data_IF_032892678433
#
_entry.id   IF_032892678433
#
_cell.length_a   1.000
_cell.length_b   1.000
_cell.length_c   1.000
_cell.angle_alpha   90.00
_cell.angle_beta   90.00
_cell.angle_gamma   90.00
#
_symmetry.space_group_name_H-M   'P 1'
#
loop_
_entity.id
_entity.type
_entity.pdbx_description
1 polymer ?
#
# COMPACT_ATOMS: atom_id res chain seq x y z
N UNK A 1 7.99 -9.95 6.27
CA UNK A 1 7.51 -9.87 7.66
C UNK A 1 7.08 -10.48 8.40
N UNK A 2 6.62 -11.96 7.97
CA UNK A 2 7.78 -12.85 9.29
C UNK A 2 8.66 -12.62 9.76
N UNK A 3 10.08 -12.38 9.56
CA UNK A 3 11.06 -11.93 10.24
C UNK A 3 10.86 -10.56 11.17
N UNK A 4 9.50 -9.99 10.97
CA UNK A 4 9.57 -9.15 11.76
C UNK A 4 8.66 -9.33 12.83
N UNK A 5 7.75 -10.28 12.23
CA UNK A 5 6.70 -10.54 13.13
C UNK A 5 7.37 -11.95 14.48
N UNK A 6 8.21 -12.37 13.97
CA UNK A 6 9.21 -13.35 14.87
C UNK A 6 10.17 -12.50 15.78
N UNK A 7 10.76 -11.38 15.12
CA UNK A 7 11.44 -10.25 15.84
C UNK A 7 13.08 -10.71 15.51
N UNK A 8 13.24 -11.24 14.37
CA UNK A 8 14.47 -11.26 13.99
C UNK A 8 15.24 -10.08 13.51
N UNK A 9 13.99 -9.00 12.67
CA UNK A 9 14.23 -8.24 12.42
C UNK A 9 13.69 -6.62 12.95
N UNK A 10 14.23 -5.78 13.41
CA UNK A 10 13.64 -4.83 14.16
C UNK A 10 13.40 -3.40 13.04
N UNK A 11 13.93 -2.88 12.47
CA UNK A 11 14.15 -2.36 11.44
C UNK A 11 13.83 -2.29 9.90
N UNK A 12 12.74 -1.65 9.31
CA UNK A 12 12.87 -1.66 7.90
C UNK A 12 13.46 -0.56 7.12
N UNK A 13 14.13 -0.61 6.30
CA UNK A 13 14.95 0.40 5.64
C UNK A 13 14.27 0.60 3.68
N UNK A 14 13.34 1.57 3.11
CA UNK A 14 13.01 1.61 2.13
C UNK A 14 13.36 3.35 1.21
N UNK A 15 12.91 3.01 0.12
CA UNK A 15 12.83 4.55 -0.33
C UNK A 15 11.60 5.47 -0.24
N UNK A 16 10.48 4.99 -0.27
CA UNK A 16 9.10 5.34 0.34
C UNK A 16 8.37 4.12 0.49
N UNK A 17 7.02 4.69 1.16
CA UNK A 17 6.20 3.85 1.69
C UNK A 17 5.65 2.36 0.59
N UNK A 18 5.20 2.99 -0.46
CA UNK A 18 4.55 2.40 -1.79
C UNK A 18 5.39 1.82 -2.34
N UNK A 19 6.87 1.51 -2.01
CA UNK A 19 7.57 0.40 -2.10
C UNK A 19 7.66 -0.80 -1.72
N UNK A 20 7.41 -0.70 0.09
CA UNK A 20 7.21 -1.80 0.88
C UNK A 20 5.97 -2.98 0.21
N UNK A 21 4.93 -2.38 -0.32
CA UNK A 21 4.15 -3.50 -0.51
C UNK A 21 4.06 -3.85 -1.74
N UNK A 22 3.52 -4.35 -2.43
CA UNK A 22 3.17 -4.75 -4.16
C UNK A 22 1.36 -4.19 -4.52
N UNK A 23 0.74 -4.52 -3.28
CA UNK A 23 -0.93 -4.36 -3.41
C UNK A 23 -0.64 -3.10 -2.72
N UNK A 24 -1.96 -2.27 -2.50
CA UNK A 24 -2.45 -1.05 -1.73
C UNK A 24 -3.10 -1.92 -0.74
N UNK A 25 -3.67 -3.36 -1.06
CA UNK A 25 -4.41 -4.19 -0.01
C UNK A 25 -3.62 -4.43 1.03
N UNK A 26 -2.34 -4.53 0.48
CA UNK A 26 -1.44 -5.27 1.71
C UNK A 26 -0.65 -3.83 2.53
N UNK A 27 -0.94 -3.01 2.34
CA UNK A 27 -0.52 -1.66 3.05
C UNK A 27 -0.96 -1.62 4.59
N UNK A 28 -2.53 -2.13 4.40
CA UNK A 28 -2.84 -1.79 5.56
C UNK A 28 -2.73 -2.86 6.77
N UNK A 29 -2.54 -4.09 6.77
CA UNK A 29 -1.65 -5.41 7.41
C UNK A 29 -0.45 -4.29 7.60
N UNK A 30 0.20 -4.14 6.96
CA UNK A 30 1.78 -3.35 7.05
C UNK A 30 1.80 -2.43 8.34
N UNK A 31 0.53 -1.33 7.65
CA UNK A 31 0.60 -0.27 8.85
C UNK A 31 0.01 -0.73 10.27
N UNK A 32 -0.72 -1.81 10.72
CA UNK A 32 -0.74 -3.10 11.82
C UNK A 32 0.16 -3.47 12.33
N UNK A 33 0.95 -4.19 11.54
CA UNK A 33 2.29 -4.78 12.11
C UNK A 33 3.13 -3.44 12.31
N UNK A 34 3.48 -2.66 12.32
CA UNK A 34 4.01 -1.50 12.88
C UNK A 34 3.68 -1.04 13.83
N UNK A 35 1.95 -0.90 14.50
CA UNK A 35 1.67 -1.00 15.39
C UNK A 35 1.59 -1.71 16.66
N UNK A 36 1.47 -2.51 16.20
CA UNK A 36 1.70 -4.30 17.12
C UNK A 36 3.16 -4.90 17.56
N UNK A 37 4.19 -4.26 16.39
CA UNK A 37 5.34 -4.60 16.44
C UNK A 37 6.46 -3.96 17.36
N UNK A 38 6.12 -2.60 16.99
CA UNK A 38 6.49 -1.28 17.32
C UNK A 38 8.10 -1.42 16.17
N UNK A 39 7.96 -2.26 15.20
CA UNK A 39 9.35 -1.96 14.04
C UNK A 39 9.17 -0.95 13.84
N UNK A 40 11.20 -0.57 13.40
CA UNK A 40 11.48 0.88 13.30
C UNK A 40 11.26 0.62 11.82
N UNK A 41 10.31 2.06 10.98
CA UNK A 41 10.75 2.09 9.31
C UNK A 41 11.34 3.70 8.95
N UNK A 42 12.20 3.35 8.23
CA UNK A 42 13.07 4.45 7.98
C UNK A 42 12.38 4.55 6.42
N UNK A 43 12.26 5.62 5.73
CA UNK A 43 11.88 6.08 4.55
C UNK A 43 12.20 7.10 3.63
N UNK A 44 13.33 7.39 2.54
CA UNK A 44 14.07 8.36 2.13
C UNK A 44 13.11 9.48 2.00
N UNK A 45 12.04 9.72 1.60
CA UNK A 45 10.45 10.37 0.94
C UNK A 45 9.49 9.87 1.74
N UNK A 46 8.75 10.49 2.11
CA UNK A 46 7.07 10.43 2.08
C UNK A 46 7.19 10.73 3.86
N UNK A 47 5.90 9.66 4.88
CA UNK A 47 5.58 10.62 6.20
C UNK A 47 6.42 9.63 7.03
N UNK A 48 6.70 10.08 8.12
CA UNK A 48 7.28 9.35 9.24
C UNK A 48 5.89 7.98 9.86
N UNK A 49 6.20 6.52 9.63
CA UNK A 49 5.48 5.89 10.03
C UNK A 49 4.88 5.34 11.20
N UNK A 50 6.11 6.04 12.44
CA UNK A 50 6.59 5.79 13.62
C UNK A 50 5.15 6.68 14.01
N UNK A 51 4.85 7.51 13.98
CA UNK A 51 3.39 8.55 14.06
C UNK A 51 2.56 7.92 13.68
N UNK A 52 1.44 8.32 14.86
CA UNK A 52 -0.27 8.05 14.20
C UNK A 52 -0.58 9.41 13.28
N UNK A 53 -0.06 9.72 13.23
CA UNK A 53 -0.69 10.88 11.33
C UNK A 53 0.16 10.44 10.79
N UNK A 54 1.53 10.40 10.61
CA UNK A 54 1.70 9.68 9.35
C UNK A 54 1.25 8.28 8.60
N UNK A 55 0.90 7.63 9.56
CA UNK A 55 -0.22 6.07 9.33
C UNK A 55 -1.15 6.50 9.04
N UNK A 56 -2.27 7.50 9.76
CA UNK A 56 -3.27 8.14 9.01
C UNK A 56 -3.01 7.73 7.72
N UNK A 57 -2.22 9.38 7.33
CA UNK A 57 -2.10 10.17 6.05
C UNK A 57 -1.69 8.81 4.80
N UNK A 58 -1.02 7.62 5.21
CA UNK A 58 -0.35 6.90 4.26
C UNK A 58 -1.95 5.98 4.15
N UNK A 59 -2.54 5.21 5.05
CA UNK A 59 -3.26 4.84 5.22
C UNK A 59 -4.97 5.70 4.31
N UNK A 60 -4.85 6.84 4.36
CA UNK A 60 -5.99 7.43 3.07
C UNK A 60 -5.15 7.64 1.75
N UNK A 61 -4.07 7.67 2.01
CA UNK A 61 -3.28 7.37 0.20
C UNK A 61 -3.50 6.29 -0.34
N UNK A 62 -3.33 5.37 0.46
CA UNK A 62 -3.81 3.64 0.02
C UNK A 62 -5.10 3.65 -0.15
N UNK A 63 -6.67 3.92 0.36
CA UNK A 63 -7.86 4.17 -0.09
C UNK A 63 -7.72 4.97 -1.27
N UNK A 64 -7.07 6.04 -1.76
CA UNK A 64 -7.58 6.81 -2.94
C UNK A 64 -6.71 5.62 -4.21
N UNK A 65 -5.44 5.14 -3.95
CA UNK A 65 -4.80 4.45 -5.13
C UNK A 65 -5.84 2.82 -5.27
N UNK A 66 -6.34 2.63 -4.43
CA UNK A 66 -6.90 1.19 -4.64
C UNK A 66 -8.59 2.01 -5.15
N UNK A 67 -9.47 2.75 -5.14
CA UNK A 67 -10.38 3.85 -6.08
C UNK A 67 -9.74 4.09 -7.77
N UNK A 68 -8.40 4.81 -7.39
CA UNK A 68 -7.94 4.67 -8.82
C UNK A 68 -7.64 3.55 -9.66
N UNK A 69 -7.42 2.53 -9.17
CA UNK A 69 -6.73 1.47 -9.68
C UNK A 69 -8.55 0.83 -10.24
N UNK A 70 -9.62 0.83 -9.27
CA UNK A 70 -10.97 0.42 -9.78
C UNK A 70 -10.96 0.61 -10.83
N UNK A 71 -11.32 2.25 -10.90
CA UNK A 71 -11.83 3.11 -11.82
C UNK A 71 -10.93 2.60 -12.88
N UNK A 72 -9.25 2.22 -13.26
CA UNK A 72 -8.67 1.92 -14.21
C UNK A 72 -9.32 0.58 -14.52
N UNK A 73 -9.23 -0.22 -14.12
CA UNK A 73 -10.14 -1.48 -14.11
C UNK A 73 -11.23 -1.38 -15.19
N UNK A 74 -12.14 -0.26 -14.35
CA UNK A 74 -13.53 -0.43 -15.48
C UNK A 74 -13.33 0.30 -16.51
N UNK A 75 -12.53 1.02 -16.77
CA UNK A 75 -11.99 2.00 -18.05
C UNK A 75 -11.37 1.01 -19.49
N UNK A 76 -10.71 -0.18 -18.53
CA UNK A 76 -9.86 -1.17 -19.60
C UNK A 76 -11.04 -2.38 -19.67
N UNK A 77 -11.69 -2.37 -18.86
CA UNK A 77 -12.98 -3.50 -19.52
C UNK A 77 -14.32 -2.98 -20.35
N UNK A 78 -13.99 -1.12 -20.46
CA UNK A 78 -15.23 -0.57 -21.31
C UNK A 78 -14.68 -1.00 -22.42
N UNK A 79 -13.27 -0.58 -22.55
CA UNK A 79 -12.35 -0.32 -24.11
C UNK A 79 -12.10 -1.78 -24.19
N UNK A 80 -11.89 -2.97 -23.33
CA UNK A 80 -12.21 -4.56 -24.18
C UNK A 80 -13.41 -4.70 -24.74
N UNK A 81 -14.20 -4.52 -24.44
CA UNK A 81 -15.95 -4.78 -24.62
C UNK A 81 -15.73 -4.62 -26.10
N UNK A 82 -16.61 -5.64 -27.11
CA UNK A 82 -15.87 -5.92 -28.38
C UNK A 82 -17.05 -4.77 -29.02
N UNK A 83 -16.26 -4.41 -30.03
CA UNK A 83 -16.47 -4.21 -31.23
C UNK A 83 -17.72 -5.15 -31.82
N UNK A 84 -19.45 -5.28 -31.07
CA UNK A 84 -19.96 -5.97 -31.81
C UNK A 84 -20.07 -5.42 -33.37
N UNK A 85 -19.50 -6.05 -34.53
CA UNK A 85 -20.27 -5.68 -35.79
C UNK A 85 -21.23 -6.03 -35.67
N UNK A 86 -22.41 -5.28 -35.90
CA UNK A 86 -23.64 -5.73 -36.86
C UNK A 86 -23.71 -6.54 -37.73
N UNK A 87 -23.98 -7.84 -37.84
CA UNK A 87 -24.91 -8.98 -38.88
C UNK A 87 -25.37 -8.16 -39.43
#
# INVERSE_FOLDING_TARGET
>A
MADVQSGEVDAIVAHTSHRITRKASEMEAFLDLIETTGVSVATVEGHDLGTVDGRMVVRIMTTIDQNETELRSERTKAGLAPFSTPA
#
